data_IF_137442731137
#
_entry.id   IF_137442731137
#
_cell.length_a   1.000
_cell.length_b   1.000
_cell.length_c   1.000
_cell.angle_alpha   90.00
_cell.angle_beta   90.00
_cell.angle_gamma   90.00
#
_symmetry.space_group_name_H-M   'P 1'
#
loop_
_entity.id
_entity.type
_entity.pdbx_description
1 polymer ?
#
# COMPACT_ATOMS: atom_id res chain seq x y z
N UNK A 1 33.61 -14.99 -7.64
CA UNK A 1 32.63 -14.36 -7.67
C UNK A 1 31.96 -15.02 -6.91
N UNK A 2 31.47 -15.18 -6.97
CA UNK A 2 31.15 -14.83 -6.81
C UNK A 2 30.41 -15.11 -6.55
N UNK A 3 30.31 -16.19 -5.15
CA UNK A 3 29.68 -15.53 -3.68
C UNK A 3 28.36 -15.16 -4.89
N UNK A 4 28.14 -13.96 -5.67
CA UNK A 4 26.70 -13.51 -5.56
C UNK A 4 25.71 -14.69 -6.44
N UNK A 5 25.91 -16.06 -6.33
CA UNK A 5 25.12 -16.78 -6.49
C UNK A 5 23.91 -16.76 -4.98
N UNK A 6 25.07 -16.96 -4.20
CA UNK A 6 23.93 -17.40 -2.75
C UNK A 6 23.28 -15.67 -2.28
N UNK A 7 24.28 -14.99 -2.84
CA UNK A 7 23.24 -13.75 -2.87
C UNK A 7 22.25 -13.36 -3.19
N UNK A 8 22.11 -13.77 -4.55
CA UNK A 8 21.12 -13.73 -5.34
C UNK A 8 19.81 -14.57 -5.12
N UNK A 9 20.10 -15.96 -4.72
CA UNK A 9 19.01 -16.83 -4.29
C UNK A 9 18.06 -15.87 -3.61
N UNK A 10 18.99 -15.36 -2.28
CA UNK A 10 18.32 -14.74 -1.08
C UNK A 10 17.92 -13.07 -1.38
N UNK A 11 18.55 -12.45 -2.28
CA UNK A 11 17.64 -11.49 -3.09
C UNK A 11 16.49 -11.61 -3.65
N UNK A 12 16.44 -12.53 -4.40
CA UNK A 12 15.49 -13.36 -5.07
C UNK A 12 14.10 -12.81 -4.30
N UNK A 13 13.93 -14.13 -3.10
CA UNK A 13 13.15 -14.14 -2.51
C UNK A 13 12.89 -12.28 -1.61
N UNK A 14 13.84 -11.48 -1.25
CA UNK A 14 13.37 -10.32 -0.91
C UNK A 14 12.96 -9.72 -1.93
N UNK A 15 13.39 -9.64 -3.34
CA UNK A 15 13.09 -8.62 -4.33
C UNK A 15 11.53 -9.05 -4.77
N UNK A 16 11.20 -10.09 -4.78
CA UNK A 16 9.58 -10.85 -5.19
C UNK A 16 8.99 -10.31 -4.20
N UNK A 17 9.42 -10.16 -2.36
CA UNK A 17 8.10 -9.84 -1.46
C UNK A 17 8.51 -8.23 -1.96
N UNK A 18 9.30 -7.46 -1.82
CA UNK A 18 9.05 -6.04 -2.56
C UNK A 18 8.43 -5.72 -3.58
N UNK A 19 8.34 -6.60 -4.99
CA UNK A 19 7.61 -6.07 -5.76
C UNK A 19 6.21 -6.41 -5.21
N UNK A 20 5.66 -7.25 -4.81
CA UNK A 20 4.55 -7.94 -4.19
C UNK A 20 3.85 -6.31 -3.36
N UNK A 21 4.99 -6.22 -2.41
CA UNK A 21 4.07 -4.89 -1.33
C UNK A 21 4.06 -3.97 -2.60
N UNK A 22 4.43 -3.66 -3.25
CA UNK A 22 4.79 -2.40 -4.05
C UNK A 22 4.06 -2.30 -4.91
N UNK A 23 3.30 -4.08 -5.65
CA UNK A 23 1.94 -3.94 -5.97
C UNK A 23 0.72 -3.38 -5.31
N UNK A 24 0.61 -3.89 -4.37
CA UNK A 24 -0.30 -4.03 -3.40
C UNK A 24 -0.28 -2.67 -2.65
N UNK A 25 0.87 -1.79 -2.58
CA UNK A 25 0.90 0.19 -2.67
C UNK A 25 0.55 0.69 -3.91
N UNK A 26 0.85 0.26 -4.83
CA UNK A 26 0.08 0.74 -5.77
C UNK A 26 -1.71 0.20 -6.31
N UNK A 27 -1.83 -0.40 -6.18
CA UNK A 27 -3.50 -1.48 -6.33
C UNK A 27 -4.00 -0.08 -4.88
N UNK A 28 -3.85 -0.11 -3.85
CA UNK A 28 -4.52 0.65 -2.56
C UNK A 28 -4.42 1.95 -2.87
N UNK A 29 -3.14 2.52 -3.24
CA UNK A 29 -3.12 4.28 -3.34
C UNK A 29 -4.04 4.67 -4.63
N UNK A 30 -4.00 3.66 -5.44
CA UNK A 30 -4.61 3.81 -6.44
C UNK A 30 -6.00 4.09 -6.72
N UNK A 31 -6.54 3.09 -5.86
CA UNK A 31 -8.19 2.69 -5.98
C UNK A 31 -8.46 3.89 -4.91
N UNK A 32 -7.90 4.22 -3.62
CA UNK A 32 -8.13 5.37 -3.06
C UNK A 32 -8.29 6.98 -3.19
N UNK A 33 -7.42 7.08 -4.46
CA UNK A 33 -7.22 8.32 -5.14
C UNK A 33 -8.82 7.95 -5.96
N UNK A 34 -9.02 7.38 -6.82
CA UNK A 34 -10.39 7.17 -7.33
C UNK A 34 -11.27 7.44 -6.89
N UNK A 35 -11.13 7.03 -5.58
CA UNK A 35 -12.52 6.65 -4.60
C UNK A 35 -12.63 8.28 -4.16
N UNK A 36 -11.93 9.14 -4.10
CA UNK A 36 -11.87 10.55 -3.85
C UNK A 36 -12.10 10.85 -2.23
N UNK A 37 -11.09 9.84 -1.31
CA UNK A 37 -10.96 10.12 0.01
C UNK A 37 -12.20 9.09 0.63
N UNK A 38 -13.09 8.45 0.20
CA UNK A 38 -14.03 8.04 1.11
C UNK A 38 -13.62 6.07 0.55
N UNK A 39 -12.92 5.48 1.03
CA UNK A 39 -12.27 4.32 1.26
C UNK A 39 -12.46 3.79 2.47
N UNK A 40 -13.69 2.65 2.29
CA UNK A 40 -13.36 1.90 3.64
C UNK A 40 -11.89 0.10 3.86
N UNK A 41 -11.45 0.16 5.02
CA UNK A 41 -10.98 -1.21 4.97
C UNK A 41 -11.39 -2.41 4.28
N UNK A 42 -12.74 -2.52 4.06
CA UNK A 42 -13.44 -3.61 3.57
C UNK A 42 -13.17 -3.36 2.26
N UNK A 43 -12.51 -2.45 1.26
CA UNK A 43 -12.76 -2.72 0.23
C UNK A 43 -10.98 -2.55 -0.02
N UNK A 44 -10.19 -1.55 0.98
CA UNK A 44 -8.95 -2.17 0.87
C UNK A 44 -8.54 -3.77 0.50
N UNK A 45 -8.94 -4.66 1.88
CA UNK A 45 -9.34 -5.55 1.96
C UNK A 45 -9.52 -6.62 1.01
N UNK A 46 -10.62 -6.36 -0.12
CA UNK A 46 -11.01 -7.00 -1.49
C UNK A 46 -9.97 -6.89 -2.48
N UNK A 47 -9.15 -5.20 -2.09
CA UNK A 47 -8.44 -5.11 -3.39
C UNK A 47 -7.45 -6.26 -3.45
N UNK A 48 -6.87 -6.11 -2.40
CA UNK A 48 -5.64 -7.11 -1.85
C UNK A 48 -5.70 -8.54 -1.70
N UNK A 49 -6.90 -8.48 -1.52
CA UNK A 49 -7.14 -10.29 -0.87
C UNK A 49 -6.36 -11.04 0.03
N UNK A 50 -6.12 -9.93 1.20
CA UNK A 50 -5.66 -10.61 2.27
C UNK A 50 -6.47 -10.43 3.53
N UNK A 51 -6.10 -11.04 4.61
CA UNK A 51 -7.13 -11.05 5.84
C UNK A 51 -7.30 -9.32 6.20
N UNK A 52 -8.12 -9.05 6.79
CA UNK A 52 -8.36 -7.86 7.81
C UNK A 52 -7.36 -7.26 8.54
N UNK A 53 -6.60 -8.05 9.41
CA UNK A 53 -5.80 -8.29 10.42
C UNK A 53 -4.44 -8.15 9.27
N UNK A 54 -4.00 -8.41 8.42
CA UNK A 54 -3.05 -7.93 7.35
C UNK A 54 -3.07 -6.63 6.85
N UNK A 55 -4.19 -6.75 5.99
CA UNK A 55 -5.31 -5.36 6.01
C UNK A 55 -4.99 -4.09 6.60
N UNK A 56 -5.31 -4.28 7.50
CA UNK A 56 -5.29 -2.93 8.76
C UNK A 56 -3.80 -2.60 9.43
N UNK A 57 -2.70 -3.69 9.32
CA UNK A 57 -1.67 -3.46 9.20
C UNK A 57 -0.70 -2.77 8.26
N UNK A 58 -1.00 -2.96 6.92
CA UNK A 58 -0.64 -2.56 5.51
C UNK A 58 -1.04 -0.74 5.88
N UNK A 59 -2.30 -0.70 6.09
CA UNK A 59 -2.99 0.44 5.64
C UNK A 59 -2.18 1.61 7.33
N UNK A 60 -1.81 0.96 8.16
CA UNK A 60 -1.30 1.34 9.61
C UNK A 60 0.50 2.13 8.95
N UNK A 61 0.72 1.24 8.42
CA UNK A 61 2.22 1.58 7.72
C UNK A 61 1.96 2.37 6.55
N UNK A 62 1.52 2.46 5.72
CA UNK A 62 0.92 3.71 4.96
C UNK A 62 0.67 5.14 5.33
N UNK A 63 -0.27 4.84 6.67
CA UNK A 63 -0.37 6.11 7.45
C UNK A 63 0.69 6.45 7.90
N UNK A 64 1.95 5.82 8.81
CA UNK A 64 2.96 6.04 9.06
C UNK A 64 4.07 6.50 8.16
N UNK A 65 3.94 6.28 7.09
CA UNK A 65 4.67 6.92 5.93
C UNK A 65 4.21 7.74 5.28
N UNK A 66 3.05 8.51 5.64
CA UNK A 66 2.37 9.76 5.62
C UNK A 66 1.90 9.74 4.10
N UNK A 67 1.33 8.45 3.46
CA UNK A 67 0.86 7.95 2.25
C UNK A 67 -0.50 8.30 2.42
N UNK A 68 -1.00 7.57 3.76
CA UNK A 68 -2.65 7.81 3.73
C UNK A 68 -2.77 8.63 4.89
N UNK A 69 -4.05 9.16 5.17
CA UNK A 69 -4.52 10.10 6.19
C UNK A 69 -6.28 9.56 6.68
N UNK A 70 -6.70 9.18 7.61
CA UNK A 70 -8.30 9.15 7.55
C UNK A 70 -8.96 10.28 7.83
N UNK A 71 -9.92 10.11 6.93
CA UNK A 71 -11.32 11.22 6.98
C UNK A 71 -12.13 10.57 7.76
N UNK A 72 -11.95 9.78 8.73
CA UNK A 72 -13.47 9.05 9.38
C UNK A 72 -12.51 8.28 10.24
N UNK A 73 -12.96 8.42 11.77
CA UNK A 73 -12.41 7.20 12.44
C UNK A 73 -13.37 5.98 13.09
N UNK A 74 -14.62 6.53 12.82
CA UNK A 74 -15.67 5.42 13.02
C UNK A 74 -17.15 5.56 11.59
N UNK A 75 -16.69 5.38 11.10
CA UNK A 75 -16.25 4.22 10.27
C UNK A 75 -14.81 4.50 9.85
N UNK A 76 -13.95 3.72 9.77
CA UNK A 76 -12.46 3.96 9.56
C UNK A 76 -12.83 4.47 7.80
N UNK A 77 -12.72 5.65 7.59
CA UNK A 77 -12.61 5.98 6.12
C UNK A 77 -10.92 6.70 5.95
N UNK A 78 -10.91 6.09 4.57
CA UNK A 78 -9.43 6.93 4.37
C UNK A 78 -9.24 7.62 2.99
N UNK A 79 -8.39 8.48 3.00
CA UNK A 79 -7.93 9.28 2.09
C UNK A 79 -6.40 9.45 1.48
N UNK A 80 -5.98 9.70 0.31
CA UNK A 80 -4.60 9.66 -0.07
C UNK A 80 -4.00 11.12 0.10
N UNK A 81 -2.67 11.13 0.89
CA UNK A 81 -2.19 12.47 1.29
C UNK A 81 -1.81 13.12 0.19
N UNK A 82 -1.56 14.22 -0.13
CA UNK A 82 -0.30 14.96 -1.13
C UNK A 82 0.80 14.30 -1.57
N UNK A 83 1.53 13.34 -0.64
CA UNK A 83 2.46 12.64 -1.05
C UNK A 83 2.15 11.79 -1.30
N UNK A 84 0.62 10.78 -1.63
CA UNK A 84 0.76 9.57 -2.49
C UNK A 84 0.45 10.24 -3.84
N UNK A 85 -0.63 10.82 -3.66
CA UNK A 85 -1.09 11.48 -5.11
C UNK A 85 0.65 11.96 -5.95
N UNK A 86 1.18 12.33 -5.25
CA UNK A 86 2.31 12.77 -6.41
C UNK A 86 3.56 11.51 -7.03
N UNK A 87 3.19 10.44 -6.42
CA UNK A 87 3.55 8.98 -6.40
C UNK A 87 3.32 8.92 -8.15
N UNK A 88 1.83 9.04 -8.16
CA UNK A 88 1.06 8.96 -9.33
C UNK A 88 0.92 10.26 -10.40
N UNK A 89 1.67 11.37 -9.68
CA UNK A 89 1.85 12.47 -10.86
C UNK A 89 0.36 13.13 -10.87
N UNK A 90 -0.59 12.00 -9.98
CA UNK A 90 -2.19 13.07 -9.35
C UNK A 90 -1.61 14.50 -9.46
N UNK A 91 -2.90 15.33 -10.11
CA UNK A 91 -3.20 16.86 -9.42
C UNK A 91 -4.00 17.35 -8.65
N UNK A 92 -4.06 17.45 -7.43
CA UNK A 92 -5.38 17.86 -6.83
C UNK A 92 -6.38 16.80 -6.44
#
# INVERSE_FOLDING_TARGET
MKDQHDNKTTDCLSTRHAVKQGERLVIVLRGIIENRGRTSVLEVKQWIGVSERATLTFIRQLMAEGYLESSSSKPLSLKATDKAKQLFGAQG
#
